data_IF_592760320885
#
_entry.id   IF_592760320885
#
_cell.length_a   1.000
_cell.length_b   1.000
_cell.length_c   1.000
_cell.angle_alpha   90.00
_cell.angle_beta   90.00
_cell.angle_gamma   90.00
#
_symmetry.space_group_name_H-M   'P 1'
#
loop_
_entity.id
_entity.type
_entity.pdbx_description
1 polymer ?
#
# COMPACT_ATOMS: atom_id res chain seq x y z
N UNK A 1 -33.33 -10.37 -0.15
CA UNK A 1 -32.37 -11.11 -0.24
C UNK A 1 -31.20 -10.63 0.39
N UNK A 2 -30.68 -11.22 1.44
CA UNK A 2 -29.25 -10.55 2.01
C UNK A 2 -28.07 -11.25 1.62
N UNK A 3 -27.18 -10.74 0.82
CA UNK A 3 -25.80 -12.12 -0.23
C UNK A 3 -25.50 -12.51 1.35
N UNK A 4 -24.85 -13.99 0.94
CA UNK A 4 -23.86 -14.57 1.62
C UNK A 4 -22.74 -13.24 1.09
N UNK A 5 -21.70 -12.74 1.98
CA UNK A 5 -20.88 -12.25 1.99
C UNK A 5 -19.20 -13.13 1.56
N UNK A 6 -19.46 -14.67 1.72
CA UNK A 6 -18.64 -15.36 2.15
C UNK A 6 -18.83 -15.91 0.26
N UNK A 7 -19.93 -16.38 -0.20
CA UNK A 7 -20.31 -16.68 -1.33
C UNK A 7 -20.01 -15.30 -2.45
N UNK A 8 -20.27 -14.28 -1.90
CA UNK A 8 -19.89 -13.06 -2.97
C UNK A 8 -18.32 -12.76 -3.45
N UNK A 9 -17.71 -13.01 -2.22
CA UNK A 9 -15.86 -13.19 -1.99
C UNK A 9 -15.81 -14.35 -3.00
N UNK A 10 -15.96 -15.52 -2.69
CA UNK A 10 -15.37 -16.90 -3.38
C UNK A 10 -15.71 -16.62 -4.53
N UNK A 11 -16.70 -16.38 -5.20
CA UNK A 11 -17.11 -15.80 -6.90
C UNK A 11 -16.28 -14.96 -7.26
N UNK A 12 -15.90 -13.58 -6.50
CA UNK A 12 -15.57 -12.77 -7.60
C UNK A 12 -14.18 -12.99 -7.14
N UNK A 13 -13.43 -13.36 -6.48
CA UNK A 13 -12.31 -14.11 -6.24
C UNK A 13 -11.80 -15.22 -7.17
N UNK A 14 -12.43 -16.01 -7.54
CA UNK A 14 -12.74 -17.21 -8.56
C UNK A 14 -12.35 -16.63 -9.89
N UNK A 15 -13.18 -15.41 -10.12
CA UNK A 15 -13.33 -15.07 -11.60
C UNK A 15 -11.81 -13.76 -11.55
N UNK A 16 -11.54 -13.16 -10.51
CA UNK A 16 -9.91 -12.53 -10.95
C UNK A 16 -9.06 -13.38 -10.98
N UNK A 17 -8.97 -14.71 -9.93
CA UNK A 17 -7.74 -15.52 -9.98
C UNK A 17 -7.28 -16.43 -11.43
N UNK A 18 -8.70 -16.60 -12.23
CA UNK A 18 -8.94 -16.95 -13.61
C UNK A 18 -8.15 -16.64 -14.23
N UNK A 19 -8.06 -15.67 -14.24
CA UNK A 19 -7.35 -14.31 -15.12
C UNK A 19 -5.75 -14.23 -14.56
N UNK A 20 -5.42 -14.41 -13.01
CA UNK A 20 -4.65 -14.37 -13.15
C UNK A 20 -3.81 -15.18 -13.55
N UNK A 21 -4.22 -16.62 -13.08
CA UNK A 21 -3.78 -17.40 -13.16
C UNK A 21 -3.15 -18.42 -14.83
N UNK A 22 -4.02 -17.51 -15.45
CA UNK A 22 -3.79 -17.76 -17.34
C UNK A 22 -2.54 -16.62 -17.68
N UNK A 23 -2.62 -15.24 -16.97
CA UNK A 23 -1.37 -14.66 -17.14
C UNK A 23 -0.25 -14.79 -16.56
N UNK A 24 -0.31 -15.31 -15.74
CA UNK A 24 0.98 -16.39 -15.17
C UNK A 24 1.36 -18.12 -15.47
N UNK A 25 0.81 -18.01 -16.86
CA UNK A 25 0.83 -19.22 -17.42
C UNK A 25 1.16 -20.74 -16.00
N UNK A 26 0.29 -20.62 -15.29
CA UNK A 26 0.00 -21.44 -14.18
C UNK A 26 -1.05 -23.03 -14.86
N UNK A 27 -0.35 -23.65 -14.45
CA UNK A 27 -0.92 -25.24 -14.88
C UNK A 27 -2.49 -25.30 -14.39
N UNK A 28 -3.66 -25.94 -15.59
CA UNK A 28 -4.99 -25.80 -14.96
C UNK A 28 -5.05 -26.98 -13.96
N UNK A 29 -3.88 -28.05 -13.57
CA UNK A 29 -3.87 -29.00 -12.52
C UNK A 29 -3.47 -28.30 -11.17
N UNK A 30 -2.49 -27.15 -11.30
CA UNK A 30 -1.90 -26.10 -10.00
C UNK A 30 -2.88 -25.63 -9.86
N UNK A 31 -3.27 -24.76 -10.71
CA UNK A 31 -4.49 -23.50 -10.35
C UNK A 31 -5.78 -24.86 -9.55
N UNK A 32 -5.96 -25.47 -9.73
CA UNK A 32 -7.13 -26.35 -8.89
C UNK A 32 -6.51 -26.74 -7.75
N UNK A 33 -5.44 -27.58 -7.72
CA UNK A 33 -4.92 -27.50 -6.24
C UNK A 33 -4.78 -26.70 -5.54
N UNK A 34 -4.02 -25.13 -5.65
CA UNK A 34 -4.30 -24.43 -5.12
C UNK A 34 -5.12 -23.61 -4.63
N UNK A 35 -6.20 -23.82 -5.72
CA UNK A 35 -7.76 -22.72 -5.02
C UNK A 35 -8.39 -23.35 -4.07
N UNK A 36 -8.34 -25.37 -4.29
CA UNK A 36 -9.10 -25.98 -3.46
C UNK A 36 -8.30 -25.28 -1.75
N UNK A 37 -6.58 -25.40 -1.99
CA UNK A 37 -6.31 -25.06 -0.51
C UNK A 37 -7.23 -23.38 0.10
N UNK A 38 -7.28 -22.40 -0.79
CA UNK A 38 -7.78 -21.42 -0.58
C UNK A 38 -9.21 -21.56 -0.49
N UNK A 39 -10.11 -22.33 -0.96
CA UNK A 39 -11.17 -23.07 0.04
C UNK A 39 -11.45 -23.40 0.53
N UNK A 40 -10.13 -24.18 1.39
CA UNK A 40 -10.28 -24.70 2.89
C UNK A 40 -10.09 -23.79 3.89
N UNK A 41 -9.29 -22.63 3.01
CA UNK A 41 -8.92 -21.43 3.77
C UNK A 41 -10.06 -20.17 4.31
N UNK A 42 -10.74 -20.21 3.10
CA UNK A 42 -11.88 -19.29 3.78
C UNK A 42 -13.08 -20.29 4.21
N UNK A 43 -13.24 -21.82 4.22
CA UNK A 43 -14.34 -22.20 5.14
C UNK A 43 -13.92 -22.12 6.16
N UNK A 44 -12.44 -22.59 6.69
CA UNK A 44 -12.16 -22.44 8.08
C UNK A 44 -12.35 -20.91 8.69
N UNK A 45 -12.25 -19.64 8.06
CA UNK A 45 -12.08 -18.71 8.57
C UNK A 45 -13.86 -18.40 8.67
N UNK A 46 -14.64 -18.67 7.58
CA UNK A 46 -16.14 -18.44 7.85
C UNK A 46 -16.46 -19.73 9.50
N UNK A 47 -16.40 -21.03 9.96
CA UNK A 47 -16.31 -22.11 10.44
C UNK A 47 -15.89 -21.36 11.92
N UNK A 48 -14.90 -20.31 12.05
CA UNK A 48 -14.22 -19.79 12.68
C UNK A 48 -14.60 -19.44 14.00
N UNK A 49 -14.36 -20.16 15.19
CA UNK A 49 -15.39 -19.87 16.19
C UNK A 49 -14.00 -18.63 17.78
N UNK A 50 -14.61 -18.62 18.62
CA UNK A 50 -14.00 -18.32 19.29
C UNK A 50 -12.95 -18.87 20.61
N UNK A 51 -13.06 -19.85 20.08
CA UNK A 51 -12.15 -20.88 21.38
C UNK A 51 -10.67 -21.18 20.81
N UNK A 52 -9.94 -21.02 21.54
CA UNK A 52 -8.34 -20.56 20.99
C UNK A 52 -8.15 -22.27 20.89
N UNK A 53 -8.10 -22.58 21.38
CA UNK A 53 -7.25 -24.47 21.36
C UNK A 53 -7.85 -25.05 20.13
N UNK A 54 -9.42 -24.54 19.20
CA UNK A 54 -9.70 -25.04 18.11
C UNK A 54 -9.48 -24.01 16.96
N UNK A 55 -8.66 -22.90 17.31
CA UNK A 55 -8.33 -21.92 16.12
C UNK A 55 -6.67 -22.36 15.74
N UNK A 56 -6.16 -22.95 17.14
CA UNK A 56 -4.36 -23.05 16.97
C UNK A 56 -4.82 -24.54 16.48
N UNK A 57 -5.64 -25.43 16.60
CA UNK A 57 -5.60 -26.66 15.81
C UNK A 57 -6.07 -26.45 14.57
N UNK A 58 -6.76 -25.38 13.63
CA UNK A 58 -7.10 -25.12 12.66
C UNK A 58 -5.88 -24.69 11.84
N UNK A 59 -4.99 -23.15 12.55
CA UNK A 59 -3.54 -23.00 11.88
C UNK A 59 -2.87 -24.16 11.42
N UNK A 60 -2.72 -24.76 12.21
CA UNK A 60 -1.79 -26.10 12.15
C UNK A 60 -2.21 -26.74 11.59
N UNK A 61 -3.21 -27.15 10.53
CA UNK A 61 -3.93 -27.87 10.25
C UNK A 61 -3.25 -27.10 8.32
N UNK A 62 -4.02 -25.85 8.52
CA UNK A 62 -3.97 -24.82 7.73
C UNK A 62 -2.36 -24.73 6.88
N UNK A 63 -1.43 -24.46 8.01
CA UNK A 63 0.30 -24.79 7.75
C UNK A 63 0.64 -26.10 7.19
N UNK A 64 0.43 -27.25 7.37
CA UNK A 64 1.01 -28.70 7.69
C UNK A 64 0.23 -28.87 5.64
N UNK A 65 -0.86 -28.39 5.61
CA UNK A 65 -1.29 -29.01 3.66
C UNK A 65 -0.82 -27.66 3.14
N UNK A 66 -0.27 -26.13 4.05
CA UNK A 66 0.73 -25.62 2.41
C UNK A 66 1.76 -25.91 2.56
N UNK A 67 2.34 -26.02 3.56
CA UNK A 67 3.68 -26.89 3.34
C UNK A 67 3.60 -28.13 2.21
N UNK A 68 2.26 -29.21 2.84
CA UNK A 68 2.61 -30.06 1.74
C UNK A 68 2.35 -29.64 0.24
N UNK A 69 1.38 -29.13 -0.38
CA UNK A 69 0.90 -28.25 -1.40
C UNK A 69 2.45 -27.48 -1.78
N UNK A 70 3.13 -27.11 -1.27
CA UNK A 70 4.12 -25.79 -1.74
C UNK A 70 5.46 -26.88 -2.15
N UNK A 71 5.67 -28.01 -1.22
CA UNK A 71 6.89 -28.82 -1.47
C UNK A 71 6.80 -30.22 -2.32
N UNK A 72 5.68 -30.61 -2.20
CA UNK A 72 5.55 -31.32 -3.49
C UNK A 72 4.23 -31.54 -4.50
N UNK A 73 3.27 -30.81 -4.16
CA UNK A 73 1.52 -31.17 -5.08
C UNK A 73 1.76 -30.09 -6.55
N UNK A 74 2.50 -29.22 -6.47
CA UNK A 74 2.74 -27.99 -7.64
C UNK A 74 3.98 -28.13 -8.15
N UNK A 75 4.38 -27.05 -9.30
CA UNK A 75 5.33 -26.63 -9.54
C UNK A 75 5.84 -25.35 -9.06
N UNK A 76 7.09 -25.10 -8.59
CA UNK A 76 7.78 -24.04 -8.36
C UNK A 76 7.45 -22.80 -8.98
N UNK A 77 7.32 -22.82 -10.65
CA UNK A 77 6.57 -21.28 -10.90
C UNK A 77 5.51 -21.23 -10.69
N UNK A 78 4.37 -21.99 -9.97
CA UNK A 78 3.24 -21.44 -9.86
C UNK A 78 3.22 -20.89 -8.26
N UNK A 79 4.12 -20.62 -7.28
CA UNK A 79 4.37 -19.94 -6.38
C UNK A 79 4.28 -18.10 -6.44
N UNK A 80 4.60 -17.82 -7.74
CA UNK A 80 3.64 -16.57 -8.39
C UNK A 80 2.42 -15.99 -8.06
N UNK A 81 1.91 -16.99 -7.93
CA UNK A 81 0.14 -17.20 -8.07
C UNK A 81 -0.11 -16.92 -7.03
N UNK A 82 0.61 -17.59 -6.13
CA UNK A 82 0.11 -18.14 -4.73
C UNK A 82 0.49 -16.39 -3.65
N UNK A 83 0.97 -16.22 -3.76
CA UNK A 83 1.61 -14.99 -3.20
C UNK A 83 0.41 -13.56 -3.06
N UNK A 84 0.19 -13.46 -4.35
CA UNK A 84 -0.67 -12.27 -4.27
C UNK A 84 -1.89 -12.74 -3.82
N UNK A 85 -2.67 -13.80 -4.05
CA UNK A 85 -4.07 -14.74 -3.52
C UNK A 85 -3.58 -14.27 -2.08
N UNK A 86 -2.71 -14.69 -1.09
CA UNK A 86 -2.53 -14.76 0.03
C UNK A 86 -2.39 -13.44 0.68
N UNK A 87 -1.52 -12.06 0.02
CA UNK A 87 -2.06 -11.15 0.23
C UNK A 87 -3.12 -10.56 0.56
N UNK A 88 -4.53 -10.83 -1.03
CA UNK A 88 -5.69 -10.58 -0.81
C UNK A 88 -6.28 -11.05 0.26
N UNK A 89 -6.12 -12.35 0.23
CA UNK A 89 -7.13 -13.06 1.60
C UNK A 89 -6.49 -12.71 2.54
N UNK A 90 -5.44 -12.31 3.41
CA UNK A 90 -5.22 -11.37 4.01
C UNK A 90 -6.21 -10.37 4.48
N UNK A 91 -5.79 -9.18 3.21
CA UNK A 91 -6.53 -7.97 3.53
C UNK A 91 -8.03 -8.01 3.66
N UNK A 92 -8.72 -9.11 3.38
CA UNK A 92 -10.00 -9.64 3.30
C UNK A 92 -10.31 -9.82 4.80
N UNK A 93 -9.37 -11.10 5.25
CA UNK A 93 -9.32 -11.63 6.68
C UNK A 93 -9.28 -10.48 7.71
N UNK A 94 -8.90 -9.45 7.22
CA UNK A 94 -8.82 -8.18 8.15
C UNK A 94 -9.44 -6.89 7.86
N UNK A 95 -10.65 -7.08 6.88
CA UNK A 95 -11.49 -6.28 6.47
C UNK A 95 -13.32 -6.44 6.99
N UNK A 96 -14.05 -5.85 7.12
CA UNK A 96 -15.25 -5.81 8.12
C UNK A 96 -16.25 -6.35 6.88
N UNK A 97 -15.98 -6.55 5.66
CA UNK A 97 -16.32 -7.40 4.36
C UNK A 97 -17.25 -8.62 4.95
N UNK A 98 -16.50 -10.05 5.13
CA UNK A 98 -16.76 -11.07 5.11
C UNK A 98 -17.28 -11.13 6.69
N UNK A 99 -16.89 -10.61 7.62
CA UNK A 99 -16.74 -10.53 8.98
C UNK A 99 -16.46 -9.83 10.33
N UNK A 100 -17.42 -9.04 11.00
CA UNK A 100 -16.92 -8.02 11.78
C UNK A 100 -16.18 -8.69 13.23
N UNK A 101 -16.07 -9.95 13.50
CA UNK A 101 -15.00 -10.39 14.13
C UNK A 101 -13.63 -11.09 13.92
N UNK A 102 -12.44 -10.55 14.31
CA UNK A 102 -11.10 -10.93 14.03
C UNK A 102 -10.83 -12.00 14.55
N UNK A 103 -10.11 -12.99 13.69
CA UNK A 103 -9.70 -13.89 13.91
C UNK A 103 -7.98 -14.30 13.91
N UNK A 104 -7.80 -14.08 15.02
CA UNK A 104 -6.22 -13.65 15.52
C UNK A 104 -5.39 -14.48 14.96
N UNK A 105 -5.85 -16.35 15.09
CA UNK A 105 -4.92 -17.40 14.68
C UNK A 105 -4.59 -17.50 13.32
N UNK A 106 -5.94 -17.15 12.56
CA UNK A 106 -5.44 -17.02 10.47
C UNK A 106 -4.78 -15.79 10.61
N UNK A 107 -4.84 -14.31 11.18
CA UNK A 107 -4.02 -13.53 10.88
C UNK A 107 -2.56 -14.03 11.17
N UNK A 108 -2.23 -14.94 12.15
CA UNK A 108 -1.22 -15.20 12.44
C UNK A 108 -0.14 -16.02 11.65
N UNK A 109 -1.13 -16.97 10.99
CA UNK A 109 -0.82 -17.87 10.03
C UNK A 109 -0.54 -17.34 8.79
N UNK A 110 -1.12 -16.18 8.05
CA UNK A 110 -0.91 -15.48 7.40
C UNK A 110 -0.22 -14.74 7.17
N UNK A 111 0.21 -13.60 8.07
CA UNK A 111 1.05 -12.37 8.14
C UNK A 111 2.06 -12.57 8.83
N UNK A 112 2.12 -13.84 9.52
CA UNK A 112 3.68 -13.80 10.57
C UNK A 112 4.47 -15.10 9.98
N UNK A 113 3.69 -15.96 9.00
CA UNK A 113 4.15 -16.84 8.77
C UNK A 113 4.22 -17.17 7.34
N UNK A 114 3.10 -17.40 6.61
CA UNK A 114 3.27 -17.65 4.76
C UNK A 114 3.49 -16.68 4.24
N UNK A 115 2.86 -15.53 4.42
CA UNK A 115 3.52 -14.44 3.49
C UNK A 115 4.95 -14.18 3.31
N UNK A 116 5.31 -13.85 4.89
CA UNK A 116 6.67 -13.47 5.28
C UNK A 116 7.68 -14.60 4.03
N UNK A 117 7.36 -15.81 4.08
CA UNK A 117 8.19 -17.33 3.85
C UNK A 117 8.17 -16.87 2.19
N UNK A 118 7.06 -16.56 1.54
CA UNK A 118 7.22 -16.86 0.08
C UNK A 118 7.93 -14.97 -0.54
N UNK A 119 6.67 -14.01 0.51
CA UNK A 119 7.97 -12.72 -0.41
C UNK A 119 9.64 -12.70 -0.09
N UNK A 120 9.91 -13.25 0.96
CA UNK A 120 11.65 -13.39 1.11
C UNK A 120 12.09 -14.34 0.15
N UNK A 121 11.34 -15.26 -0.18
CA UNK A 121 12.22 -16.91 -1.48
C UNK A 121 11.90 -15.62 -2.59
N UNK A 122 13.11 -15.27 -2.87
CA UNK A 122 14.13 -14.82 -3.76
C UNK A 122 14.27 -15.59 -5.41
N UNK A 123 13.82 -17.39 -5.36
CA UNK A 123 13.60 -18.24 -6.63
C UNK A 123 12.02 -17.42 -6.96
N UNK A 124 11.35 -17.30 -6.31
CA UNK A 124 9.66 -16.46 -6.88
C UNK A 124 10.43 -15.53 -7.94
N UNK A 125 10.53 -16.01 -9.03
CA UNK A 125 11.03 -14.86 -10.01
C UNK A 125 9.76 -14.12 -10.55
N UNK A 126 9.89 -13.13 -10.74
CA UNK A 126 8.43 -11.77 -11.67
C UNK A 126 9.39 -11.67 -12.64
N UNK A 127 8.84 -11.69 -13.76
CA UNK A 127 9.19 -10.72 -15.15
C UNK A 127 7.90 -8.97 -14.78
N UNK A 128 8.63 -7.72 -15.36
CA UNK A 128 7.95 -6.73 -15.11
C UNK A 128 6.71 -7.12 -15.56
N UNK A 129 6.43 -7.83 -16.49
CA UNK A 129 4.92 -7.90 -17.10
C UNK A 129 4.08 -9.09 -16.09
N UNK A 130 4.88 -9.96 -15.49
CA UNK A 130 4.20 -10.89 -13.95
C UNK A 130 3.65 -10.28 -13.10
N UNK A 131 4.58 -8.91 -12.68
CA UNK A 131 4.19 -8.38 -11.72
C UNK A 131 2.95 -6.92 -11.85
N UNK A 132 3.23 -6.26 -13.20
CA UNK A 132 1.92 -5.88 -13.64
C UNK A 132 0.50 -6.65 -13.54
N UNK A 133 0.39 -7.48 -14.02
CA UNK A 133 -0.98 -8.63 -13.75
C UNK A 133 -0.89 -9.03 -12.34
N UNK A 134 0.18 -9.04 -11.76
CA UNK A 134 -0.02 -9.14 -10.05
C UNK A 134 -0.91 -7.69 -9.59
N UNK A 135 -0.19 -6.97 -10.13
CA UNK A 135 -1.12 -5.80 -9.39
C UNK A 135 -1.79 -5.29 -10.16
N UNK A 136 -2.61 -5.54 -11.25
CA UNK A 136 -3.86 -5.81 -11.65
C UNK A 136 -5.20 -6.63 -11.33
N UNK A 137 -4.72 -7.90 -10.26
CA UNK A 137 -5.68 -8.34 -9.48
C UNK A 137 -6.01 -7.72 -8.07
N UNK A 138 -4.56 -7.08 -7.48
CA UNK A 138 -4.13 -7.01 -6.63
C UNK A 138 -5.39 -5.59 -5.95
N UNK A 139 -5.58 -4.61 -7.30
CA UNK A 139 -6.05 -2.91 -7.12
C UNK A 139 -7.37 -3.20 -6.67
N UNK A 140 -8.68 -3.85 -7.32
CA UNK A 140 -9.55 -3.44 -6.46
C UNK A 140 -9.64 -4.41 -5.36
N UNK A 141 -10.28 -3.54 -4.34
CA UNK A 141 -10.77 -4.17 -3.07
C UNK A 141 -12.03 -3.63 -2.37
N UNK A 142 -12.23 -4.49 -1.86
CA UNK A 142 -13.82 -3.91 -0.96
C UNK A 142 -13.39 -2.88 -0.13
N UNK A 143 -12.44 -3.37 0.74
CA UNK A 143 -11.56 -2.27 1.79
C UNK A 143 -10.50 -2.89 1.65
N UNK A 144 -9.47 -2.12 1.78
CA UNK A 144 -7.65 -1.94 2.12
C UNK A 144 -7.65 -1.77 3.66
N UNK A 145 -7.38 -2.92 4.52
CA UNK A 145 -7.43 -3.32 5.93
C UNK A 145 -6.29 -2.37 6.45
N UNK A 146 -6.53 -1.37 7.29
CA UNK A 146 -5.12 -1.22 8.06
C UNK A 146 -4.12 -2.06 9.03
N UNK A 147 -4.54 -3.32 8.86
CA UNK A 147 -4.28 -4.30 9.62
C UNK A 147 -3.11 -5.07 8.88
N UNK A 148 -3.65 -5.39 7.83
CA UNK A 148 -3.01 -6.33 6.68
C UNK A 148 -1.62 -6.06 5.84
N UNK A 149 -1.11 -5.01 6.21
CA UNK A 149 0.38 -4.88 5.51
C UNK A 149 0.04 -4.68 4.18
N UNK A 150 -1.43 -4.54 3.81
CA UNK A 150 -1.04 -5.30 2.18
C UNK A 150 -0.39 -4.26 1.07
N UNK A 151 -0.52 -2.86 1.19
CA UNK A 151 0.50 -2.53 0.51
C UNK A 151 1.76 -2.10 0.50
N UNK A 152 2.34 -2.22 2.35
CA UNK A 152 3.70 -2.72 2.46
C UNK A 152 4.45 -3.77 2.26
N UNK A 153 3.40 -4.92 1.23
CA UNK A 153 3.92 -6.20 1.34
C UNK A 153 3.81 -6.51 -0.69
N UNK A 154 3.16 -5.28 -0.74
CA UNK A 154 2.85 -5.35 -2.14
C UNK A 154 4.62 -4.57 -2.52
N UNK A 155 5.01 -3.58 -1.72
CA UNK A 155 6.24 -2.84 -2.09
C UNK A 155 7.39 -3.75 -1.83
N UNK A 156 7.42 -4.18 -1.27
CA UNK A 156 8.64 -5.39 -0.54
C UNK A 156 8.69 -6.63 -1.73
N UNK A 157 7.86 -7.00 -2.33
CA UNK A 157 7.92 -7.79 -3.48
C UNK A 157 8.76 -7.16 -4.57
N UNK A 158 8.40 -5.87 -4.77
CA UNK A 158 9.73 -5.02 -5.67
C UNK A 158 10.36 -4.52 -5.03
N UNK A 159 10.71 -4.80 -3.79
CA UNK A 159 11.73 -4.10 -3.16
C UNK A 159 13.52 -5.13 -3.33
N UNK A 160 12.26 -6.55 -2.59
CA UNK A 160 13.28 -7.54 -2.89
C UNK A 160 13.87 -8.34 -4.25
N UNK A 161 13.16 -7.73 -5.21
CA UNK A 161 13.47 -8.82 -6.39
C UNK A 161 14.19 -7.78 -7.21
N UNK A 162 14.12 -6.10 -7.08
CA UNK A 162 14.37 -5.09 -7.94
C UNK A 162 13.83 -5.13 -9.25
N UNK A 163 12.29 -5.45 -9.21
CA UNK A 163 12.07 -6.04 -10.42
C UNK A 163 11.69 -4.85 -11.58
N UNK A 164 11.59 -3.24 -11.36
CA UNK A 164 11.34 -2.18 -11.80
C UNK A 164 12.75 -1.83 -12.44
N UNK A 165 14.14 -2.30 -12.07
CA UNK A 165 15.17 -2.09 -12.58
C UNK A 165 14.91 -2.84 -13.88
N UNK A 166 14.08 -3.98 -14.62
CA UNK A 166 14.02 -4.59 -15.39
C UNK A 166 13.05 -4.14 -16.73
N UNK A 167 11.81 -2.90 -15.73
CA UNK A 167 11.01 -2.45 -16.11
C UNK A 167 10.65 -2.00 -17.10
N UNK A 168 10.35 -1.59 -18.61
CA UNK A 168 10.06 -0.50 -19.44
C UNK A 168 9.26 0.71 -18.90
N UNK A 169 9.33 1.87 -18.52
CA UNK A 169 8.80 3.38 -18.43
C UNK A 169 7.26 3.01 -18.30
N UNK A 170 6.70 2.00 -19.25
CA UNK A 170 5.40 2.34 -20.02
C UNK A 170 4.66 0.94 -18.69
N UNK A 171 5.42 -0.34 -18.47
CA UNK A 171 5.22 -1.42 -17.66
C UNK A 171 5.05 -0.97 -16.33
N UNK A 172 6.40 0.21 -15.67
CA UNK A 172 6.46 0.76 -14.47
C UNK A 172 5.28 1.74 -14.24
N UNK A 173 5.03 2.21 -15.14
CA UNK A 173 4.00 3.38 -14.80
C UNK A 173 2.80 3.03 -14.33
N UNK A 174 2.32 1.43 -15.57
CA UNK A 174 1.15 0.77 -15.28
C UNK A 174 0.83 0.15 -13.75
N UNK A 175 1.90 -0.42 -13.33
CA UNK A 175 2.05 -1.01 -12.37
C UNK A 175 2.01 0.02 -11.23
N UNK A 176 2.94 1.08 -11.10
CA UNK A 176 2.50 1.64 -9.98
C UNK A 176 1.65 2.45 -9.91
N UNK A 177 0.74 2.79 -11.32
CA UNK A 177 -1.10 3.29 -11.47
C UNK A 177 -1.76 2.21 -10.39
N UNK A 178 -1.57 0.75 -10.49
CA UNK A 178 -2.84 0.11 -9.79
C UNK A 178 -1.86 0.33 -8.30
N UNK A 179 -1.10 0.20 -7.91
CA UNK A 179 -0.87 0.16 -6.56
C UNK A 179 -1.25 1.63 -5.87
N UNK A 180 -0.96 2.85 -7.20
CA UNK A 180 -1.89 4.01 -6.50
C UNK A 180 -3.14 3.76 -6.42
N UNK A 181 -3.60 3.04 -7.28
CA UNK A 181 -5.21 2.87 -6.60
C UNK A 181 -5.72 2.30 -5.68
N UNK A 182 -4.95 1.46 -5.14
CA UNK A 182 -5.13 0.84 -3.72
C UNK A 182 -5.10 2.15 -2.56
N UNK A 183 -4.06 2.89 -2.82
CA UNK A 183 -4.06 3.96 -1.93
C UNK A 183 -5.48 4.76 -2.20
N UNK A 184 -5.32 5.08 -3.58
CA UNK A 184 -6.73 6.19 -3.44
C UNK A 184 -8.09 5.46 -3.23
N UNK A 185 -8.02 4.11 -2.87
CA UNK A 185 -9.35 3.48 -2.27
C UNK A 185 -9.04 2.95 -0.75
N UNK A 186 -8.51 3.51 -0.13
CA UNK A 186 -8.80 3.61 1.35
C UNK A 186 -9.55 4.84 2.11
N UNK A 187 -10.01 4.02 2.88
CA UNK A 187 -11.03 4.58 3.79
C UNK A 187 -10.81 6.01 4.66
N UNK A 188 -9.30 5.28 5.17
CA UNK A 188 -8.66 6.46 6.12
C UNK A 188 -7.22 6.05 5.46
N UNK A 189 -6.28 7.38 5.84
CA UNK A 189 -5.17 6.93 6.16
C UNK A 189 -4.12 7.46 7.02
N UNK A 190 -3.73 6.51 7.67
CA UNK A 190 -3.16 6.85 9.43
C UNK A 190 -1.23 7.46 8.85
N UNK A 191 -1.03 7.19 8.00
CA UNK A 191 0.35 7.61 7.01
C UNK A 191 0.56 7.81 5.78
N UNK A 192 1.39 8.55 5.27
CA UNK A 192 2.15 8.41 3.96
C UNK A 192 3.43 7.67 3.79
N UNK A 193 3.55 6.72 5.03
CA UNK A 193 4.75 5.94 4.37
C UNK A 193 4.83 4.96 2.86
N UNK A 194 3.70 4.40 2.48
CA UNK A 194 3.79 3.86 1.57
C UNK A 194 3.61 4.86 0.50
N UNK A 195 3.01 5.61 0.26
CA UNK A 195 3.21 6.79 -0.68
C UNK A 195 4.85 7.01 -0.73
N UNK A 196 5.29 7.67 -0.01
CA UNK A 196 6.44 7.91 0.07
C UNK A 196 7.72 6.68 -0.57
N UNK A 197 7.79 5.90 -0.43
CA UNK A 197 8.07 4.80 -1.10
C UNK A 197 7.57 4.40 -2.53
N UNK A 198 6.75 4.82 -2.49
CA UNK A 198 6.53 4.55 -4.00
C UNK A 198 6.89 6.29 -4.87
N UNK A 199 6.65 7.06 -4.56
CA UNK A 199 7.85 8.47 -4.64
C UNK A 199 9.45 8.27 -4.83
N UNK A 200 9.75 6.96 -4.48
CA UNK A 200 11.13 7.00 -4.48
C UNK A 200 11.73 5.76 -5.20
N UNK A 201 10.49 5.31 -5.70
CA UNK A 201 10.67 4.61 -7.39
C UNK A 201 10.86 5.34 -8.79
N UNK A 202 10.31 6.79 -8.43
CA UNK A 202 10.06 7.09 -9.60
C UNK A 202 11.83 7.79 -10.40
N UNK A 203 11.73 7.82 -11.40
CA UNK A 203 12.91 8.16 -12.25
C UNK A 203 12.69 9.52 -13.58
N UNK A 204 13.78 10.14 -13.60
CA UNK A 204 13.65 11.30 -14.56
C UNK A 204 13.05 10.91 -16.12
N UNK A 205 12.84 9.52 -15.71
CA UNK A 205 12.25 8.82 -17.47
C UNK A 205 11.06 8.88 -17.59
N UNK A 206 10.62 8.52 -16.24
CA UNK A 206 9.00 8.36 -15.55
C UNK A 206 8.24 9.57 -15.87
N UNK A 207 8.40 10.71 -16.78
CA UNK A 207 7.79 11.57 -16.86
C UNK A 207 5.95 11.88 -17.09
N UNK A 208 5.05 10.81 -17.59
CA UNK A 208 4.02 10.02 -17.39
C UNK A 208 3.77 9.89 -15.96
N UNK A 209 4.32 9.19 -15.31
CA UNK A 209 4.17 8.98 -13.85
C UNK A 209 3.97 9.97 -13.26
N UNK A 210 5.31 11.16 -13.40
CA UNK A 210 5.21 12.38 -12.59
C UNK A 210 4.25 13.34 -12.87
N UNK A 211 3.03 13.31 -14.17
CA UNK A 211 2.28 13.91 -14.47
C UNK A 211 1.19 13.93 -13.61
N UNK A 212 1.16 12.25 -13.74
CA UNK A 212 0.16 11.53 -13.26
C UNK A 212 0.03 11.87 -11.51
N UNK A 213 0.99 11.66 -10.54
CA UNK A 213 1.00 12.31 -9.52
C UNK A 213 0.47 13.88 -8.71
N UNK A 214 1.06 14.55 -10.34
CA UNK A 214 0.37 16.01 -9.95
C UNK A 214 -1.03 16.07 -9.85
N UNK A 215 -1.97 15.37 -10.33
CA UNK A 215 -3.33 14.43 -10.48
C UNK A 215 -4.27 13.94 -9.62
N UNK A 216 -3.36 13.57 -8.80
CA UNK A 216 -3.45 12.18 -8.10
C UNK A 216 -3.99 12.77 -6.74
N UNK A 217 -5.61 12.34 -6.73
CA UNK A 217 -5.86 12.35 -5.25
C UNK A 217 -6.60 11.10 -5.04
N UNK A 218 -6.73 11.35 -3.19
CA UNK A 218 -7.41 10.34 -2.79
C UNK A 218 -9.02 9.84 -2.74
N UNK A 219 -9.63 8.94 -2.72
CA UNK A 219 -11.07 9.31 -3.20
C UNK A 219 -12.13 9.95 -1.66
N UNK A 220 -11.12 9.93 -0.64
CA UNK A 220 -11.86 10.50 0.45
C UNK A 220 -11.41 11.97 0.97
N UNK A 221 -10.89 12.63 -0.25
CA UNK A 221 -10.25 13.41 -0.32
C UNK A 221 -9.43 13.78 0.99
N UNK A 222 -9.01 13.52 1.63
CA UNK A 222 -8.21 13.28 3.35
C UNK A 222 -7.44 14.53 2.82
N UNK A 223 -6.64 15.19 3.86
CA UNK A 223 -6.22 16.09 3.47
C UNK A 223 -4.40 16.66 3.58
N UNK A 224 -4.11 15.31 4.46
CA UNK A 224 -2.61 15.40 3.89
C UNK A 224 -2.39 14.74 2.48
N UNK A 225 -3.60 14.18 1.76
CA UNK A 225 -2.84 14.03 0.46
C UNK A 225 -3.38 15.46 -0.46
N UNK A 226 -4.57 16.15 0.21
CA UNK A 226 -4.94 17.23 -0.26
C UNK A 226 -3.06 18.51 -0.73
N UNK A 227 -2.53 18.86 0.93
CA UNK A 227 -1.45 19.29 1.01
C UNK A 227 -0.20 18.91 -0.17
N UNK A 228 -0.64 17.57 0.07
CA UNK A 228 0.68 17.33 -1.33
C UNK A 228 0.29 17.01 -2.48
N UNK A 229 -1.12 17.56 -2.96
CA UNK A 229 -0.98 17.87 -4.13
C UNK A 229 -1.26 19.14 -4.36
N UNK A 230 -1.55 20.08 -3.64
CA UNK A 230 -0.93 21.36 -3.61
C UNK A 230 0.74 21.17 -3.49
N UNK A 231 1.77 20.59 -2.45
CA UNK A 231 2.98 20.85 -2.78
C UNK A 231 3.55 20.62 -4.39
N UNK A 232 2.86 19.33 -4.72
CA UNK A 232 3.03 18.92 -6.39
C UNK A 232 2.43 19.67 -7.35
N UNK A 233 1.96 20.91 -7.47
CA UNK A 233 1.83 21.82 -7.96
C UNK A 233 2.02 23.17 -8.04
N UNK A 234 2.97 23.50 -6.87
CA UNK A 234 3.89 24.70 -6.88
C UNK A 234 5.32 23.90 -8.09
N UNK A 235 5.64 25.85 -8.86
CA UNK A 235 6.48 25.90 -9.56
C UNK A 235 7.77 26.02 -8.57
N UNK A 236 8.72 25.15 -8.77
CA UNK A 236 9.84 25.19 -7.75
C UNK A 236 11.46 25.44 -8.60
N UNK A 237 11.19 24.74 -9.48
CA UNK A 237 12.77 24.47 -10.38
C UNK A 237 12.11 24.85 -11.84
N UNK A 238 12.64 25.14 -12.67
CA UNK A 238 12.84 25.39 -14.48
C UNK A 238 12.93 23.84 -14.44
N UNK A 239 13.90 22.95 -14.53
CA UNK A 239 13.73 21.37 -14.75
C UNK A 239 13.01 20.50 -14.15
N UNK A 240 11.99 20.21 -15.06
CA UNK A 240 11.24 19.05 -14.27
C UNK A 240 11.22 18.36 -13.23
N UNK A 241 12.28 17.18 -13.47
CA UNK A 241 13.08 16.09 -12.51
C UNK A 241 13.21 17.06 -11.16
N UNK A 242 14.28 17.55 -11.21
CA UNK A 242 14.92 18.97 -9.87
C UNK A 242 13.37 19.06 -9.34
N UNK A 243 12.34 20.04 -10.30
CA UNK A 243 11.39 20.45 -9.23
C UNK A 243 10.49 19.11 -8.19
N UNK A 244 10.74 18.09 -9.35
CA UNK A 244 10.06 16.61 -8.68
C UNK A 244 10.67 16.76 -7.01
N UNK A 245 11.86 16.30 -7.66
CA UNK A 245 13.60 15.98 -6.92
C UNK A 245 13.12 16.80 -5.20
N UNK A 246 12.84 18.20 -5.52
CA UNK A 246 12.13 19.53 -4.88
C UNK A 246 11.16 18.89 -4.01
N UNK A 247 10.15 18.68 -4.68
CA UNK A 247 8.93 18.36 -4.04
C UNK A 247 8.54 16.74 -2.75
N UNK A 248 9.60 15.99 -3.36
CA UNK A 248 9.59 14.55 -2.93
C UNK A 248 10.59 15.18 -1.18
N UNK A 249 11.39 15.77 -1.50
CA UNK A 249 12.30 16.30 -0.17
C UNK A 249 11.22 17.30 0.62
N UNK A 250 10.38 18.29 0.28
CA UNK A 250 9.89 18.65 0.83
C UNK A 250 8.52 17.74 1.86
N UNK A 251 7.95 17.07 0.97
CA UNK A 251 6.81 16.14 1.67
C UNK A 251 7.82 15.06 2.74
N UNK A 252 8.95 14.58 2.64
CA UNK A 252 9.57 13.84 3.46
C UNK A 252 9.66 15.03 4.93
N UNK A 253 10.36 16.02 4.36
CA UNK A 253 11.12 16.66 5.54
C UNK A 253 9.32 17.57 6.60
N UNK A 254 8.01 17.78 5.67
CA UNK A 254 7.25 18.41 6.15
C UNK A 254 6.26 16.99 7.38
N UNK A 255 6.86 15.92 6.87
CA UNK A 255 6.39 15.00 7.87
C UNK A 255 7.10 14.78 8.88
N UNK A 256 8.05 15.21 8.86
CA UNK A 256 8.94 15.53 10.39
C UNK A 256 8.36 15.70 11.54
N UNK A 257 8.04 16.60 11.62
CA UNK A 257 7.24 17.53 12.69
C UNK A 257 6.69 16.86 14.11
N UNK A 258 7.44 16.48 15.10
CA UNK A 258 6.79 15.95 16.27
C UNK A 258 7.02 16.89 17.42
N UNK A 259 6.34 16.51 18.28
CA UNK A 259 6.34 17.70 19.36
C UNK A 259 5.71 19.13 19.61
N UNK A 260 5.92 19.71 20.34
CA UNK A 260 5.66 20.93 20.63
C UNK A 260 6.40 22.09 19.98
N UNK A 261 7.16 21.84 19.90
CA UNK A 261 8.55 22.41 19.15
C UNK A 261 9.71 22.04 18.77
N UNK A 262 10.35 22.73 17.63
CA UNK A 262 11.74 21.75 16.56
C UNK A 262 12.33 21.45 17.79
N UNK A 263 12.70 20.13 17.12
CA UNK A 263 14.05 18.95 17.92
C UNK A 263 14.91 19.72 17.08
N UNK A 264 16.07 19.15 18.15
CA UNK A 264 16.94 19.65 17.14
C UNK A 264 17.87 19.33 15.82
N UNK A 265 17.15 17.44 15.76
CA UNK A 265 17.51 16.68 15.04
C UNK A 265 16.12 17.27 13.66
N UNK A 266 15.31 18.14 13.90
CA UNK A 266 14.69 18.74 12.82
C UNK A 266 15.12 20.23 12.47
N UNK A 267 15.63 20.52 13.19
CA UNK A 267 16.29 22.55 12.94
C UNK A 267 17.62 21.59 11.73
N UNK A 268 18.81 20.60 12.40
CA UNK A 268 20.02 20.14 11.34
C UNK A 268 18.77 19.85 10.09
N UNK A 269 17.55 19.13 9.73
CA UNK A 269 17.52 18.87 8.70
C UNK A 269 16.73 19.97 7.76
N UNK A 270 16.15 20.85 8.63
CA UNK A 270 15.84 22.04 8.05
C UNK A 270 17.38 23.32 7.86
N UNK A 271 18.13 23.13 8.13
CA UNK A 271 19.15 23.78 7.96
C UNK A 271 19.97 23.33 6.67
N UNK A 272 20.18 21.70 6.53
CA UNK A 272 20.38 20.99 5.09
C UNK A 272 19.27 21.04 4.31
N UNK A 273 18.35 21.22 4.00
CA UNK A 273 17.09 21.70 3.44
C UNK A 273 17.14 22.87 2.82
N UNK A 274 17.55 23.84 3.67
CA UNK A 274 17.57 25.47 2.93
C UNK A 274 18.39 25.64 2.20
N UNK A 275 19.90 24.69 3.12
CA UNK A 275 21.00 25.01 1.93
C UNK A 275 20.79 24.56 0.52
N UNK A 276 20.07 23.50 0.25
CA UNK A 276 19.80 22.94 -0.95
C UNK A 276 18.76 23.56 -1.58
N UNK A 277 17.20 23.59 -1.17
CA UNK A 277 16.69 24.07 -1.67
C UNK A 277 15.89 25.78 -1.80
N UNK A 278 16.84 26.35 -0.48
CA UNK A 278 16.57 28.02 -0.74
C UNK A 278 15.63 28.15 -0.15
N UNK A 279 15.66 29.19 1.22
CA UNK A 279 14.76 29.55 1.63
C UNK A 279 13.58 30.70 1.78
N UNK A 280 13.59 30.90 0.16
CA UNK A 280 12.51 31.09 -0.55
C UNK A 280 11.61 30.46 -1.09
N UNK A 281 12.00 29.52 -1.46
CA UNK A 281 11.18 28.34 -1.96
C UNK A 281 10.29 27.46 -1.00
N UNK A 282 11.37 27.28 0.40
CA UNK A 282 10.65 26.81 1.34
C UNK A 282 9.82 27.61 1.93
N UNK A 283 9.86 28.95 2.13
CA UNK A 283 8.33 29.98 2.63
C UNK A 283 7.24 30.06 1.62
N UNK A 284 7.45 30.07 0.45
CA UNK A 284 6.86 29.73 -1.03
C UNK A 284 5.99 27.81 -0.29
N UNK A 285 6.35 27.36 -0.21
CA UNK A 285 5.67 25.60 -0.05
C UNK A 285 4.87 25.46 1.51
N UNK A 286 5.99 26.27 2.90
CA UNK A 286 5.81 26.50 3.83
C UNK A 286 3.88 27.52 3.95
N UNK A 287 4.29 28.38 3.01
CA UNK A 287 2.79 29.22 3.04
C UNK A 287 1.50 28.49 2.10
N UNK A 288 1.59 27.65 1.65
CA UNK A 288 0.69 27.50 0.20
C UNK A 288 0.30 25.83 1.56
N UNK A 289 1.30 24.98 2.30
CA UNK A 289 1.00 24.23 3.16
C UNK A 289 0.11 24.64 4.36
N UNK A 290 0.29 26.17 4.90
CA UNK A 290 -1.15 27.05 5.81
C UNK A 290 -2.05 27.17 5.11
N UNK A 291 -2.19 27.06 4.33
CA UNK A 291 -3.79 27.67 3.46
C UNK A 291 -5.02 26.11 3.80
N UNK A 292 -4.34 25.04 3.85
CA UNK A 292 -4.85 23.63 4.99
C UNK A 292 -5.09 24.06 5.89
N UNK A 293 -5.36 25.07 6.72
CA UNK A 293 -5.29 24.70 8.29
C UNK A 293 -6.45 24.32 8.51
N UNK A 294 -7.84 23.91 7.69
CA UNK A 294 -8.96 23.39 7.95
C UNK A 294 -9.01 21.76 7.61
N UNK A 295 -7.85 21.49 7.31
CA UNK A 295 -7.68 19.54 6.94
C UNK A 295 -7.10 19.20 7.68
N UNK A 296 -6.87 19.33 9.04
CA UNK A 296 -6.37 18.71 9.84
C UNK A 296 -7.15 17.45 10.66
N UNK A 297 -8.19 17.57 10.15
CA UNK A 297 -9.49 17.15 10.57
C UNK A 297 -10.12 16.23 9.73
N UNK A 298 -10.32 15.40 9.39
CA UNK A 298 -11.27 14.00 8.47
C UNK A 298 -12.78 13.95 9.31
N UNK A 299 -13.76 14.45 8.37
CA UNK A 299 -15.46 13.89 8.65
C UNK A 299 -15.56 12.87 8.18
N UNK A 300 -15.87 11.57 8.83
CA UNK A 300 -16.37 10.41 7.84
C UNK A 300 -18.20 10.93 7.47
N UNK A 301 -19.09 10.13 6.32
CA UNK A 301 -20.03 9.93 6.39
C UNK A 301 -20.96 9.97 7.29
N UNK A 302 -20.56 9.09 8.66
CA UNK A 302 -21.38 9.01 9.77
C UNK A 302 -21.41 9.87 10.85
N UNK A 303 -20.54 11.35 10.51
CA UNK A 303 -20.35 12.16 11.35
C UNK A 303 -19.17 11.76 12.13
N UNK A 304 -18.56 11.08 12.28
CA UNK A 304 -17.32 10.53 13.31
C UNK A 304 -16.48 11.61 12.84
N UNK A 305 -15.36 11.78 13.61
CA UNK A 305 -14.54 13.10 13.20
C UNK A 305 -12.64 12.24 13.85
N UNK A 306 -12.24 12.19 12.93
CA UNK A 306 -10.59 11.82 13.01
C UNK A 306 -9.75 12.68 12.79
N UNK A 307 -8.71 13.00 13.62
CA UNK A 307 -7.45 13.83 13.10
C UNK A 307 -6.60 12.85 12.16
N UNK A 308 -6.23 13.80 11.23
CA UNK A 308 -5.16 13.34 9.98
C UNK A 308 -3.69 14.28 10.95
N UNK A 309 -3.29 13.44 11.31
CA UNK A 309 -2.12 13.53 11.87
C UNK A 309 -1.23 13.53 11.45
N UNK A 310 -1.21 13.27 9.82
CA UNK A 310 -0.17 13.74 8.72
C UNK A 310 -0.36 14.87 8.29
N UNK A 311 -1.39 15.61 7.95
CA UNK A 311 -1.67 16.86 7.85
C UNK A 311 -1.22 18.10 8.95
N UNK A 312 -1.58 17.32 9.96
CA UNK A 312 -1.09 17.85 11.47
C UNK A 312 0.16 18.35 11.12
N UNK A 313 1.18 17.46 11.25
CA UNK A 313 2.50 17.47 10.79
C UNK A 313 3.38 18.52 9.86
N UNK A 314 2.12 18.28 8.50
CA UNK A 314 2.56 19.00 7.83
C UNK A 314 2.42 20.90 7.96
N UNK A 315 1.77 21.12 8.10
CA UNK A 315 1.06 22.59 8.80
C UNK A 315 1.70 22.60 10.36
N UNK A 316 1.73 21.84 10.75
CA UNK A 316 2.62 22.49 12.21
C UNK A 316 4.45 22.74 11.72
N UNK A 317 5.15 21.85 10.73
CA UNK A 317 6.29 21.83 10.32
C UNK A 317 6.32 23.78 9.18
N UNK A 318 5.27 23.50 8.75
CA UNK A 318 5.37 25.16 7.86
C UNK A 318 5.09 25.92 8.77
N UNK A 319 4.17 26.00 9.66
CA UNK A 319 4.47 27.05 10.82
C UNK A 319 5.21 27.39 11.15
N UNK A 320 6.24 26.61 11.54
CA UNK A 320 7.32 26.91 12.32
C UNK A 320 8.42 26.99 10.86
N UNK A 321 8.54 27.28 10.02
CA UNK A 321 9.77 27.46 9.03
C UNK A 321 9.10 28.92 8.47
N UNK A 322 7.32 29.47 9.02
CA UNK A 322 7.63 30.96 8.45
C UNK A 322 7.83 31.72 9.74
N UNK A 323 7.62 31.15 11.17
CA UNK A 323 7.79 31.71 12.13
C UNK A 323 10.10 31.92 12.18
N UNK A 324 10.43 31.17 11.75
CA UNK A 324 11.95 31.14 11.45
C UNK A 324 12.63 32.13 10.36
N UNK A 325 11.34 32.22 9.40
CA UNK A 325 11.91 33.11 7.97
C UNK A 325 11.29 34.87 8.19
N UNK A 326 10.89 34.97 9.09
CA UNK A 326 10.33 35.84 9.77
C UNK A 326 10.88 36.92 10.96
#
# INVERSE_FOLDING_TARGET
>A
MTSNPYLTFKNDELAKSKILAKALNVSENDFIIIQNWFDLLLLKHEEATSDKEEQLKTEKELETRFNELISSEIERKSYKYILPKLLHYNNVFNDAFLRSLYIARLETLLRDNLIPKLVNDKMIVYSPEDFLCVTVYLKDNYFVSPNSNFLEDILKIEHVRGIFKQATAKIKFETLKNILHIIYQKTFHHDIICFKKILKLVSEADTGLIDYLKKFQVENKQGCYKIINDIFNLELAEDNWDDFQIKISLINFFDTARGASPAPSWNKKFQELSATVGNNKLLQTANSVIENENYKIYEFDYGAQWSDDTAKRFLKSAQWIKNISQ
#
